data_IF_650713449762
#
_entry.id   IF_650713449762
#
_cell.length_a   1.000
_cell.length_b   1.000
_cell.length_c   1.000
_cell.angle_alpha   90.00
_cell.angle_beta   90.00
_cell.angle_gamma   90.00
#
_symmetry.space_group_name_H-M   'P 1'
#
loop_
_entity.id
_entity.type
_entity.pdbx_description
1 polymer ?
#
# COMPACT_ATOMS: atom_id res chain seq x y z
N UNK A 1 10.64 -39.91 9.16
CA UNK A 1 9.85 -38.72 9.59
C UNK A 1 10.80 -37.95 8.35
N UNK A 2 10.23 -37.94 7.36
CA UNK A 2 10.61 -36.70 6.12
C UNK A 2 10.81 -35.26 6.71
N UNK A 3 11.91 -34.75 7.11
CA UNK A 3 11.77 -33.39 6.73
C UNK A 3 11.89 -32.71 5.68
N UNK A 4 11.12 -32.06 5.73
CA UNK A 4 10.68 -31.11 4.86
C UNK A 4 11.22 -29.66 4.97
N UNK A 5 12.86 -29.38 4.38
CA UNK A 5 13.65 -28.44 5.02
C UNK A 5 13.01 -27.19 3.94
N UNK A 6 12.37 -26.60 4.95
CA UNK A 6 12.08 -25.32 4.43
C UNK A 6 12.84 -24.23 3.35
N UNK A 7 12.21 -24.12 2.45
CA UNK A 7 13.07 -23.15 1.56
C UNK A 7 12.70 -21.84 2.00
N UNK A 8 13.76 -21.28 1.35
CA UNK A 8 13.77 -19.60 1.54
C UNK A 8 12.72 -19.39 0.30
N UNK A 9 11.42 -18.26 1.35
CA UNK A 9 11.06 -17.51 -0.41
C UNK A 9 11.93 -16.96 -0.88
N UNK A 10 11.55 -17.38 -2.65
CA UNK A 10 12.11 -16.36 -3.56
C UNK A 10 11.96 -15.37 -3.62
N UNK A 11 11.23 -15.06 -3.15
CA UNK A 11 10.86 -12.84 -2.89
C UNK A 11 11.89 -12.26 -2.06
N UNK A 12 12.72 -11.62 -2.99
CA UNK A 12 13.43 -10.36 -2.13
C UNK A 12 13.11 -9.01 -1.45
N UNK A 13 13.17 -9.19 -0.36
CA UNK A 13 12.76 -8.07 0.37
C UNK A 13 13.57 -6.50 0.78
N UNK A 14 14.84 -6.74 -0.17
CA UNK A 14 15.49 -5.92 0.52
C UNK A 14 14.79 -4.32 -0.04
N UNK A 15 14.52 -4.35 -1.23
CA UNK A 15 13.47 -3.40 -1.37
C UNK A 15 12.52 -2.47 -0.48
N UNK A 16 12.26 -3.46 0.23
CA UNK A 16 11.42 -2.98 1.33
C UNK A 16 12.01 -2.54 2.27
N UNK A 17 12.48 -0.99 1.73
CA UNK A 17 12.92 -0.15 3.12
C UNK A 17 12.58 1.14 3.15
N UNK A 18 11.23 0.90 2.75
CA UNK A 18 10.92 2.36 3.04
C UNK A 18 9.94 2.51 4.19
N UNK A 19 9.00 3.68 5.05
CA UNK A 19 8.44 3.88 5.87
C UNK A 19 7.02 4.54 5.40
N UNK A 20 6.09 3.76 5.60
CA UNK A 20 4.42 3.71 5.16
C UNK A 20 3.43 3.86 6.07
N UNK A 21 2.99 5.07 5.95
CA UNK A 21 1.69 4.51 7.31
C UNK A 21 0.18 4.59 6.29
N UNK A 22 -0.50 3.85 7.09
CA UNK A 22 -1.81 3.11 6.39
C UNK A 22 -3.06 3.42 7.21
N UNK A 23 -3.82 4.10 6.59
CA UNK A 23 -4.98 4.90 7.52
C UNK A 23 -6.27 3.63 6.50
N UNK A 24 -6.56 2.49 7.75
CA UNK A 24 -8.41 1.94 7.23
C UNK A 24 -9.25 3.14 8.35
N UNK A 25 -10.20 2.99 7.19
CA UNK A 25 -12.22 3.56 7.93
C UNK A 25 -12.80 2.05 7.94
N UNK A 26 -13.18 2.03 9.04
CA UNK A 26 -14.11 1.35 9.40
C UNK A 26 -15.64 1.39 9.80
N UNK A 27 -16.68 2.00 9.22
CA UNK A 27 -17.57 3.18 10.45
C UNK A 27 -17.43 4.56 10.29
N UNK A 28 -16.97 4.21 11.66
CA UNK A 28 -16.70 5.86 12.39
C UNK A 28 -15.43 5.66 13.07
N UNK A 29 -14.44 4.97 12.61
CA UNK A 29 -13.01 3.88 13.38
C UNK A 29 -12.30 3.77 12.54
N UNK A 30 -11.52 5.00 12.57
CA UNK A 30 -9.90 5.41 11.90
C UNK A 30 -8.29 4.56 12.58
N UNK A 31 -7.87 3.99 11.40
CA UNK A 31 -6.69 2.90 12.19
C UNK A 31 -5.82 3.35 11.65
N UNK A 32 -4.54 3.67 12.19
CA UNK A 32 -3.28 4.58 11.48
C UNK A 32 -2.11 3.58 12.21
N UNK A 33 -1.41 2.79 11.26
CA UNK A 33 -0.55 1.94 11.49
C UNK A 33 0.00 2.28 10.05
N UNK A 34 1.91 2.13 10.91
CA UNK A 34 3.01 2.55 10.42
C UNK A 34 3.52 0.96 10.04
N UNK A 35 4.17 1.28 8.80
CA UNK A 35 4.70 0.10 8.40
C UNK A 35 6.42 0.48 8.22
N UNK A 36 7.56 0.06 8.61
CA UNK A 36 8.90 0.25 8.67
C UNK A 36 9.46 -0.28 7.44
N UNK A 37 8.68 -1.52 6.85
CA UNK A 37 9.59 -2.22 5.91
C UNK A 37 8.58 -2.18 4.63
N UNK A 38 8.27 -1.49 4.58
CA UNK A 38 7.41 -1.69 2.73
C UNK A 38 8.26 -1.30 1.65
N UNK A 39 7.91 -1.04 0.53
CA UNK A 39 8.13 -0.46 -1.03
C UNK A 39 6.82 -0.10 -1.55
N UNK A 40 7.00 1.40 -1.76
CA UNK A 40 5.99 1.94 -2.03
C UNK A 40 6.67 2.82 -3.46
N UNK A 41 6.59 2.38 -5.02
CA UNK A 41 6.77 3.25 -6.21
C UNK A 41 5.70 3.76 -6.68
N UNK A 42 5.97 5.03 -6.89
CA UNK A 42 4.72 6.02 -7.90
C UNK A 42 5.40 5.79 -9.11
N UNK A 43 4.44 5.47 -10.15
CA UNK A 43 4.54 5.06 -11.81
C UNK A 43 3.74 6.74 -12.10
N UNK A 44 4.15 6.94 -13.14
CA UNK A 44 3.76 8.22 -13.90
C UNK A 44 3.28 7.99 -14.84
N UNK A 45 2.03 8.18 -15.84
CA UNK A 45 1.54 7.14 -17.11
C UNK A 45 1.31 8.73 -17.22
N UNK A 46 1.38 9.05 -18.56
CA UNK A 46 1.16 10.21 -19.28
C UNK A 46 0.82 9.60 -20.86
N UNK A 47 -0.65 9.74 -21.01
CA UNK A 47 -1.59 9.23 -22.39
C UNK A 47 -1.78 10.46 -22.82
N UNK A 48 -1.33 10.77 -24.25
CA UNK A 48 -1.47 12.31 -24.85
C UNK A 48 -2.57 11.31 -26.11
N UNK A 49 -3.95 11.69 -25.88
CA UNK A 49 -5.00 11.79 -27.25
C UNK A 49 -5.54 13.03 -27.56
N UNK A 50 -6.36 12.99 -28.51
CA UNK A 50 -6.68 13.88 -29.53
C UNK A 50 -7.04 15.39 -28.65
N UNK A 51 -7.46 15.42 -27.15
CA UNK A 51 -7.65 16.25 -26.38
C UNK A 51 -7.15 16.64 -25.88
N UNK A 52 -5.80 16.05 -25.68
CA UNK A 52 -4.44 16.63 -24.68
C UNK A 52 -3.53 15.61 -23.94
N UNK A 53 -2.58 16.07 -23.17
CA UNK A 53 -2.11 15.00 -21.85
C UNK A 53 -2.79 14.86 -20.98
N UNK A 54 -3.01 13.69 -20.70
CA UNK A 54 -4.05 13.02 -19.69
C UNK A 54 -2.89 12.25 -18.71
N UNK A 55 -2.73 12.68 -17.49
CA UNK A 55 -1.48 12.39 -16.03
C UNK A 55 -2.56 11.17 -15.74
N UNK A 56 -2.03 10.19 -15.37
CA UNK A 56 -2.34 8.81 -14.67
C UNK A 56 -1.56 8.90 -14.11
N UNK A 57 -1.37 8.85 -12.10
CA UNK A 57 -0.50 8.24 -11.21
C UNK A 57 -1.02 6.97 -11.01
N UNK A 58 -0.24 6.27 -10.99
CA UNK A 58 -0.30 4.81 -10.21
C UNK A 58 0.83 4.42 -9.31
N UNK A 59 0.14 3.46 -8.51
CA UNK A 59 1.89 2.71 -7.57
C UNK A 59 1.44 1.32 -7.46
N UNK A 60 2.71 1.36 -7.09
CA UNK A 60 2.40 -0.37 -5.91
C UNK A 60 3.17 -0.46 -4.85
N UNK A 61 2.59 -0.89 -4.34
CA UNK A 61 3.11 -0.96 -2.49
C UNK A 61 2.81 -2.11 -2.24
N UNK A 62 4.20 -2.77 -1.65
CA UNK A 62 4.53 -3.49 -1.38
C UNK A 62 4.78 -4.02 0.22
N UNK A 63 4.17 -4.61 1.24
CA UNK A 63 3.91 -4.42 2.56
C UNK A 63 4.38 -5.94 2.82
N UNK A 64 5.55 -6.89 3.26
CA UNK A 64 5.65 -7.97 3.63
C UNK A 64 5.08 -8.46 4.95
N UNK A 65 4.73 -9.82 5.19
CA UNK A 65 4.24 -10.37 6.09
C UNK A 65 2.89 -11.35 6.18
N UNK A 66 2.89 -11.76 7.19
CA UNK A 66 1.88 -13.37 7.01
C UNK A 66 0.35 -12.47 7.06
N UNK A 67 -0.48 -11.39 7.34
CA UNK A 67 -1.67 -11.17 7.63
C UNK A 67 -2.15 -9.73 6.11
N UNK A 68 -3.28 -9.39 6.04
CA UNK A 68 -3.53 -8.97 4.78
C UNK A 68 -2.99 -7.17 5.83
N UNK A 69 -2.21 -6.19 4.84
CA UNK A 69 -2.07 -4.83 5.89
C UNK A 69 -2.76 -3.74 5.50
N UNK A 70 -3.14 -4.07 4.07
CA UNK A 70 -4.10 -3.06 3.83
C UNK A 70 -5.29 -3.75 3.14
N UNK A 71 -6.17 -2.64 2.63
CA UNK A 71 -7.74 -3.31 2.09
C UNK A 71 -7.77 -2.03 0.59
N UNK A 72 -8.92 -2.43 -0.16
CA UNK A 72 -9.42 -1.08 -0.74
C UNK A 72 -9.99 -0.16 -0.35
N UNK A 73 -9.38 0.39 -0.56
CA UNK A 73 -9.99 2.16 -0.32
C UNK A 73 -9.31 2.87 1.43
N UNK A 74 -8.13 1.72 1.61
CA UNK A 74 -7.31 2.60 2.74
C UNK A 74 -6.64 3.90 1.82
N UNK A 75 -5.80 4.65 2.81
CA UNK A 75 -5.00 5.57 2.61
C UNK A 75 -4.00 5.27 3.09
N UNK A 76 -2.50 5.38 2.30
CA UNK A 76 -0.97 4.96 2.40
C UNK A 76 -0.51 6.17 2.17
N UNK A 77 0.28 6.52 3.08
CA UNK A 77 1.31 8.02 2.95
C UNK A 77 2.65 7.61 3.07
N UNK A 78 2.76 8.07 1.87
CA UNK A 78 5.02 7.82 2.57
C UNK A 78 5.47 8.31 3.28
N UNK A 79 6.41 7.75 4.29
CA UNK A 79 6.61 8.07 5.61
C UNK A 79 5.88 8.05 6.57
N UNK A 80 5.89 8.68 7.76
CA UNK A 80 5.33 8.69 8.92
C UNK A 80 4.12 9.94 8.47
N UNK A 81 2.85 9.35 8.75
CA UNK A 81 1.63 10.74 8.20
C UNK A 81 1.18 11.10 9.79
N UNK A 82 0.48 12.13 9.33
CA UNK A 82 -0.14 12.63 10.75
C UNK A 82 -1.72 11.57 11.05
N UNK A 83 -1.89 11.86 12.57
CA UNK A 83 -3.11 11.30 12.66
C UNK A 83 -4.60 11.95 12.52
N UNK A 84 -5.21 10.78 11.88
CA UNK A 84 -6.53 10.92 10.92
C UNK A 84 -7.82 10.10 11.66
N UNK A 85 -8.49 11.15 12.79
CA UNK A 85 -9.40 9.86 13.72
C UNK A 85 -10.58 11.11 13.63
N UNK A 86 -11.09 11.65 12.86
CA UNK A 86 -12.16 12.40 12.53
C UNK A 86 -12.98 11.74 10.84
N UNK A 87 -14.28 12.19 10.72
CA UNK A 87 -14.45 11.91 9.81
C UNK A 87 -14.10 13.17 8.46
N UNK A 88 -14.24 14.45 9.09
CA UNK A 88 -13.68 15.64 8.44
C UNK A 88 -12.32 15.60 8.06
N UNK A 89 -11.21 15.21 8.70
CA UNK A 89 -9.93 14.81 8.26
C UNK A 89 -10.11 13.86 7.53
N UNK A 90 -10.48 12.61 7.74
CA UNK A 90 -10.36 11.95 6.86
C UNK A 90 -10.89 12.54 5.08
N UNK A 91 -12.05 12.84 4.74
CA UNK A 91 -12.46 13.71 3.85
C UNK A 91 -11.50 14.61 3.78
N UNK A 92 -10.63 15.10 4.02
CA UNK A 92 -10.17 16.51 3.83
C UNK A 92 -8.35 15.85 2.87
N UNK A 93 -8.39 14.42 3.83
CA UNK A 93 -7.18 13.47 3.28
C UNK A 93 -7.07 12.83 2.03
N UNK A 94 -6.71 13.76 0.89
CA UNK A 94 -6.59 13.05 -0.03
C UNK A 94 -5.32 13.46 -1.30
N UNK A 95 -5.08 12.72 -2.14
CA UNK A 95 -4.05 12.51 -2.90
C UNK A 95 -3.91 13.95 -3.53
N UNK A 96 -4.90 14.81 -3.84
CA UNK A 96 -4.86 15.76 -4.92
C UNK A 96 -4.05 16.80 -3.53
N UNK A 97 -4.17 17.09 -2.70
CA UNK A 97 -3.73 17.99 -1.38
C UNK A 97 -2.92 17.71 -0.75
N UNK A 98 -2.21 16.50 -1.13
CA UNK A 98 -1.35 15.52 0.23
C UNK A 98 -0.10 15.15 -0.45
N UNK A 99 0.93 15.48 -0.68
CA UNK A 99 2.03 14.86 -1.47
C UNK A 99 2.27 13.85 -0.41
N UNK A 100 2.39 12.27 -1.82
CA UNK A 100 2.50 11.18 -0.79
C UNK A 100 1.89 10.08 -0.64
N UNK A 101 0.49 10.78 -0.89
CA UNK A 101 -0.68 9.83 -0.21
C UNK A 101 -0.92 9.03 -1.78
N UNK A 102 -1.39 8.12 -1.72
CA UNK A 102 -2.55 6.93 -2.41
C UNK A 102 -3.69 6.54 -1.60
N UNK A 103 -4.47 5.98 -2.30
CA UNK A 103 -5.93 5.56 -2.34
C UNK A 103 -5.49 4.06 -2.87
N UNK A 104 -5.58 3.10 -1.94
CA UNK A 104 -5.66 1.66 -2.59
C UNK A 104 -6.45 1.31 -3.50
N UNK A 105 -6.69 0.45 -4.79
CA UNK A 105 -8.22 0.59 -5.30
C UNK A 105 -7.87 -0.94 -5.91
N UNK A 106 -6.88 -1.57 -5.96
CA UNK A 106 -6.86 -3.10 -5.72
C UNK A 106 -5.88 -3.60 -4.84
N UNK A 107 -6.24 -4.63 -4.15
CA UNK A 107 -5.15 -5.80 -3.28
C UNK A 107 -5.07 -6.70 -3.67
N UNK A 108 -3.59 -7.42 -3.88
CA UNK A 108 -3.21 -9.16 -4.10
C UNK A 108 -2.51 -9.38 -3.18
N UNK A 109 -2.78 -10.49 -2.05
CA UNK A 109 -2.37 -11.17 -1.07
C UNK A 109 -1.17 -12.05 -1.67
N UNK A 110 0.06 -12.30 -1.95
CA UNK A 110 0.79 -13.24 -2.15
C UNK A 110 0.92 -14.32 -0.96
N UNK A 111 1.03 -15.78 -1.63
CA UNK A 111 1.14 -16.95 -0.58
C UNK A 111 2.39 -17.48 -1.44
N UNK A 112 3.26 -18.00 -0.33
CA UNK A 112 4.51 -19.14 -1.03
C UNK A 112 4.23 -20.37 -0.05
N UNK A 113 3.94 -21.40 -0.59
CA UNK A 113 4.54 -22.54 0.30
C UNK A 113 2.99 -22.77 1.19
N UNK A 114 1.90 -22.14 0.66
CA UNK A 114 0.40 -22.15 1.62
C UNK A 114 0.11 -21.42 2.31
N UNK A 115 1.40 -20.20 2.86
CA UNK A 115 1.78 -19.04 3.80
C UNK A 115 1.86 -17.55 3.03
N UNK A 116 1.02 -16.95 3.54
CA UNK A 116 1.19 -15.05 3.27
C UNK A 116 2.60 -14.77 3.67
N UNK A 117 2.64 -14.37 2.16
CA UNK A 117 4.11 -13.83 2.64
C UNK A 117 4.36 -11.87 2.42
N UNK A 118 3.25 -11.78 1.89
CA UNK A 118 2.92 -10.52 1.57
C UNK A 118 1.73 -9.92 0.32
N UNK A 119 1.26 -8.30 1.27
CA UNK A 119 0.53 -7.88 0.59
C UNK A 119 0.99 -7.14 -0.90
N UNK A 120 0.58 -7.20 -1.45
CA UNK A 120 0.62 -6.02 -2.60
C UNK A 120 -1.14 -5.29 -2.73
N UNK A 121 -0.36 -3.62 -3.36
CA UNK A 121 -1.76 -3.25 -3.52
C UNK A 121 -1.40 -1.95 -4.64
N UNK A 122 -2.40 -1.35 -5.14
CA UNK A 122 -2.28 -0.77 -6.17
C UNK A 122 -3.32 0.09 -6.53
N UNK A 123 -3.34 0.85 -7.20
CA UNK A 123 -3.96 2.38 -7.85
C UNK A 123 -3.69 2.66 -8.77
#
# INVERSE_FOLDING_TARGET
MVRIKRRTCPVDYRMCNQSVTVYHKDGDTYTRTVYEQAFLDFKKTQTVDKTGSKEANSFLLVIPGDTQAVFVGDKVMMGIGPEIATRDAWASFRPDNTPGLVVVKYVDTKYWNGEMVHTEAGG
#
